data_IF_936084454356
#
_entry.id   IF_936084454356
#
_cell.length_a   1.000
_cell.length_b   1.000
_cell.length_c   1.000
_cell.angle_alpha   90.00
_cell.angle_beta   90.00
_cell.angle_gamma   90.00
#
_symmetry.space_group_name_H-M   'P 1'
#
loop_
_entity.id
_entity.type
_entity.pdbx_description
1 polymer ?
#
# COMPACT_ATOMS: atom_id res chain seq x y z
N UNK A 1 -20.05 1.00 -12.31
CA UNK A 1 -19.62 -0.30 -12.29
C UNK A 1 -19.16 -0.15 -10.70
N UNK A 2 -19.83 -0.90 -9.70
CA UNK A 2 -18.56 -1.73 -8.88
C UNK A 2 -17.50 -1.63 -8.57
N UNK A 3 -16.87 -2.23 -9.71
CA UNK A 3 -15.67 -2.62 -10.06
C UNK A 3 -14.30 -1.21 -9.94
N UNK A 4 -14.80 -0.73 -10.04
CA UNK A 4 -13.85 0.73 -9.32
C UNK A 4 -13.95 1.13 -8.05
N UNK A 5 -14.51 0.72 -7.61
CA UNK A 5 -14.35 0.20 -5.57
C UNK A 5 -13.36 -0.85 -4.91
N UNK A 6 -13.58 -1.63 -6.12
CA UNK A 6 -12.59 -2.56 -5.34
C UNK A 6 -11.43 -2.45 -5.17
N UNK A 7 -10.32 -3.28 -4.34
CA UNK A 7 -9.29 -3.25 -4.60
C UNK A 7 -8.43 -4.63 -4.33
N UNK A 8 -9.27 -5.39 -4.68
CA UNK A 8 -8.70 -6.98 -4.99
C UNK A 8 -7.92 -6.81 -6.31
N UNK A 9 -6.89 -7.42 -6.19
CA UNK A 9 -5.94 -7.58 -7.37
C UNK A 9 -4.22 -7.69 -6.61
N UNK A 10 -3.98 -7.07 -8.21
CA UNK A 10 -2.35 -6.43 -7.57
C UNK A 10 -1.72 -5.49 -8.15
N UNK A 11 -0.89 -4.32 -7.58
CA UNK A 11 -0.57 -2.87 -7.79
C UNK A 11 0.80 -2.90 -7.53
N UNK A 12 1.16 -2.21 -8.72
CA UNK A 12 3.01 -1.58 -8.80
C UNK A 12 3.12 -0.33 -7.58
N UNK A 13 3.59 -0.55 -6.64
CA UNK A 13 4.14 0.08 -5.79
C UNK A 13 5.48 0.80 -5.58
N UNK A 14 5.72 1.98 -5.39
CA UNK A 14 7.04 2.61 -4.65
C UNK A 14 6.49 3.60 -3.68
N UNK A 15 7.66 3.91 -2.83
CA UNK A 15 7.22 5.32 -2.14
C UNK A 15 8.81 5.39 -1.66
N UNK A 16 8.49 7.04 -1.58
CA UNK A 16 9.78 7.96 -1.12
C UNK A 16 9.85 8.62 -0.04
N UNK A 17 11.21 8.68 1.02
CA UNK A 17 11.31 9.03 2.14
C UNK A 17 10.49 10.66 1.97
N UNK A 18 9.58 11.14 3.00
CA UNK A 18 9.54 12.54 3.07
C UNK A 18 10.69 13.38 3.63
N UNK A 19 11.41 13.58 2.91
CA UNK A 19 12.69 14.44 3.15
C UNK A 19 12.85 15.30 1.70
N UNK A 20 13.82 16.15 1.84
CA UNK A 20 13.82 17.27 0.37
C UNK A 20 14.33 16.30 -0.82
N UNK A 21 15.11 15.17 -0.44
CA UNK A 21 15.94 14.61 -1.67
C UNK A 21 14.94 13.57 -1.98
N UNK A 22 14.09 13.40 -1.60
CA UNK A 22 12.89 12.17 -1.98
C UNK A 22 13.61 10.66 -2.03
N UNK A 23 14.82 10.24 -1.20
CA UNK A 23 15.31 8.70 -1.74
C UNK A 23 14.05 8.09 -1.47
N UNK A 24 14.36 6.56 -2.69
CA UNK A 24 13.25 5.37 -2.71
C UNK A 24 13.42 4.87 -1.04
N UNK A 25 12.26 4.58 -0.87
CA UNK A 25 12.18 4.06 0.72
C UNK A 25 11.64 2.55 0.35
N UNK A 26 10.49 2.17 -0.68
CA UNK A 26 10.23 0.89 -1.21
C UNK A 26 9.56 0.75 -2.71
N UNK A 27 9.59 -0.70 -3.34
CA UNK A 27 9.29 -1.02 -4.33
C UNK A 27 8.82 -2.05 -4.24
N UNK A 28 7.57 -2.84 -4.88
CA UNK A 28 7.14 -3.98 -5.04
C UNK A 28 5.69 -4.31 -5.57
N UNK A 29 5.34 -5.57 -5.43
CA UNK A 29 3.57 -5.68 -5.31
C UNK A 29 2.98 -6.20 -4.23
N UNK A 30 1.58 -5.38 -4.47
CA UNK A 30 1.04 -5.49 -3.34
C UNK A 30 0.09 -6.73 -4.23
N UNK A 31 -0.42 -7.45 -3.60
CA UNK A 31 -1.34 -8.25 -3.85
C UNK A 31 -2.56 -8.53 -2.67
N UNK A 32 -3.88 -7.79 -3.42
CA UNK A 32 -4.90 -7.93 -2.49
C UNK A 32 -5.85 -8.84 -2.57
N UNK A 33 -6.64 -9.27 -2.50
CA UNK A 33 -7.88 -10.13 -1.07
C UNK A 33 -8.65 -9.39 -0.66
N UNK A 34 -10.56 -9.32 -0.90
CA UNK A 34 -11.40 -8.02 -0.45
C UNK A 34 -11.97 -9.49 0.45
N UNK A 35 -11.86 -10.52 1.60
CA UNK A 35 -13.18 -11.12 2.05
C UNK A 35 -14.43 -10.32 2.16
N UNK A 36 -14.50 -9.38 2.81
CA UNK A 36 -15.37 -8.44 2.99
C UNK A 36 -15.67 -7.20 2.14
N UNK A 37 -16.61 -6.52 2.02
CA UNK A 37 -16.49 -4.74 1.23
C UNK A 37 -15.44 -4.00 2.25
N UNK A 38 -15.23 -4.47 3.64
CA UNK A 38 -14.50 -3.54 4.19
C UNK A 38 -13.30 -4.16 5.20
N UNK A 39 -13.08 -5.49 4.77
CA UNK A 39 -11.65 -5.79 5.17
C UNK A 39 -10.57 -6.53 3.82
N UNK A 40 -9.14 -6.42 4.33
CA UNK A 40 -8.24 -6.65 3.06
C UNK A 40 -7.63 -7.43 3.74
N UNK A 41 -6.77 -8.78 3.00
CA UNK A 41 -5.58 -9.41 3.13
C UNK A 41 -4.80 -9.08 2.29
N UNK A 42 -3.36 -9.38 2.36
CA UNK A 42 -2.62 -10.05 0.93
C UNK A 42 -1.41 -9.86 1.21
N UNK A 43 -0.61 -9.46 0.36
CA UNK A 43 0.92 -9.66 0.37
C UNK A 43 1.46 -8.66 -0.24
N UNK A 44 2.72 -7.80 0.21
CA UNK A 44 3.90 -7.50 -0.44
C UNK A 44 5.22 -7.98 -0.81
N UNK A 45 5.36 -8.14 -2.10
CA UNK A 45 6.23 -8.77 -2.50
C UNK A 45 7.54 -7.68 -3.04
N UNK A 46 8.37 -7.55 -2.17
CA UNK A 46 9.77 -6.48 -2.37
C UNK A 46 10.90 -7.24 -3.16
N UNK A 47 10.64 -8.50 -3.69
CA UNK A 47 12.01 -9.41 -4.57
C UNK A 47 12.87 -9.84 -3.32
N UNK A 48 13.42 -10.74 -3.63
CA UNK A 48 14.69 -11.69 -2.96
C UNK A 48 14.03 -12.35 -1.62
N UNK A 49 12.96 -12.37 -1.84
CA UNK A 49 12.03 -13.15 -0.91
C UNK A 49 12.10 -12.45 0.49
N UNK A 50 11.70 -11.09 0.15
CA UNK A 50 11.17 -9.99 1.56
C UNK A 50 9.84 -9.39 1.31
N UNK A 51 8.98 -10.53 1.92
CA UNK A 51 7.78 -10.26 1.84
C UNK A 51 6.73 -10.16 2.84
N UNK A 52 6.31 -8.93 2.97
CA UNK A 52 5.38 -8.69 4.22
C UNK A 52 3.65 -9.03 3.76
N UNK A 53 3.22 -9.58 5.31
CA UNK A 53 1.78 -10.24 5.07
C UNK A 53 0.96 -8.98 5.12
N UNK A 54 -0.14 -8.87 4.61
CA UNK A 54 -1.25 -7.73 4.95
C UNK A 54 -2.30 -7.97 5.48
N UNK A 55 -2.59 -7.04 6.24
CA UNK A 55 -3.98 -7.30 6.43
C UNK A 55 -4.54 -5.49 6.92
N UNK A 56 -6.05 -5.12 6.35
CA UNK A 56 -6.21 -4.16 6.77
C UNK A 56 -7.81 -4.07 6.76
N UNK A 57 -8.50 -2.42 6.87
CA UNK A 57 -9.81 -1.69 6.77
C UNK A 57 -10.02 -1.35 5.43
N UNK A 58 -11.07 -1.34 4.45
CA UNK A 58 -11.57 -0.15 3.77
C UNK A 58 -12.72 0.17 4.16
N UNK A 59 -12.34 1.55 3.88
CA UNK A 59 -13.53 2.28 4.14
C UNK A 59 -14.47 2.92 2.47
N UNK A 60 -15.25 2.78 2.42
CA UNK A 60 -15.83 2.71 1.00
C UNK A 60 -16.40 4.37 0.43
N UNK A 61 -16.06 4.53 -0.81
CA UNK A 61 -16.37 6.23 -0.92
C UNK A 61 -17.33 6.87 -0.80
N UNK A 62 -17.66 7.66 -0.11
CA UNK A 62 -18.88 8.15 0.49
C UNK A 62 -18.66 9.61 0.24
N UNK A 63 -19.87 10.27 -0.95
CA UNK A 63 -19.89 11.56 -1.27
C UNK A 63 -18.81 12.03 -1.98
N UNK A 64 -17.98 12.78 -1.14
CA UNK A 64 -16.55 13.36 -1.48
C UNK A 64 -15.42 12.92 -1.19
N UNK A 65 -15.50 12.17 -0.08
CA UNK A 65 -14.70 11.52 0.07
C UNK A 65 -14.39 10.24 -0.81
N UNK A 66 -13.00 9.98 -1.04
CA UNK A 66 -12.53 9.05 -1.81
C UNK A 66 -12.50 7.38 -0.90
N UNK A 67 -12.57 6.06 -1.44
CA UNK A 67 -12.41 5.52 -0.89
C UNK A 67 -10.58 5.46 -0.35
N UNK A 68 -10.65 4.75 0.62
CA UNK A 68 -9.40 4.71 1.74
C UNK A 68 -9.39 3.33 2.34
N UNK A 69 -7.50 3.44 2.46
CA UNK A 69 -7.43 1.83 2.70
C UNK A 69 -6.30 2.42 3.89
N UNK A 70 -6.73 1.30 4.96
CA UNK A 70 -5.71 1.01 6.29
C UNK A 70 -5.13 -0.04 6.08
N UNK A 71 -3.51 -0.18 6.65
CA UNK A 71 -3.08 -1.43 6.44
C UNK A 71 -1.88 -1.81 7.36
N UNK A 72 -2.04 -2.52 7.88
CA UNK A 72 -0.33 -3.12 8.73
C UNK A 72 0.26 -4.12 8.12
N UNK A 73 0.95 -4.24 7.20
CA UNK A 73 2.33 -5.08 6.72
C UNK A 73 3.30 -5.58 8.01
N UNK A 74 2.92 -6.99 7.92
CA UNK A 74 4.02 -7.72 8.83
C UNK A 74 4.88 -8.29 8.41
N UNK A 75 6.02 -8.48 8.84
CA UNK A 75 7.57 -9.26 8.06
C UNK A 75 7.25 -11.24 8.35
N UNK A 76 7.62 -11.92 7.76
CA UNK A 76 7.21 -13.19 7.63
C UNK A 76 8.33 -14.14 9.27
N UNK A 77 8.25 -14.39 9.61
CA UNK A 77 9.11 -15.45 10.71
C UNK A 77 10.10 -15.87 10.31
N UNK A 78 11.61 -16.15 10.57
CA UNK A 78 12.57 -17.04 9.86
C UNK A 78 12.60 -16.39 8.26
N UNK A 79 12.65 -15.19 8.18
CA UNK A 79 12.91 -14.72 6.67
C UNK A 79 13.23 -13.46 6.86
N UNK A 80 14.08 -12.67 5.72
CA UNK A 80 14.65 -11.35 5.72
C UNK A 80 13.96 -10.44 6.14
N UNK A 81 12.48 -10.39 6.30
CA UNK A 81 11.62 -10.24 7.21
C UNK A 81 11.16 -9.67 8.16
N UNK A 82 12.10 -10.38 9.06
CA UNK A 82 11.32 -11.40 10.72
C UNK A 82 11.37 -9.33 11.12
N UNK A 83 10.44 -9.74 12.17
CA UNK A 83 9.90 -8.51 13.15
C UNK A 83 9.76 -6.99 12.21
N UNK A 84 9.91 -7.05 10.84
CA UNK A 84 9.33 -5.82 10.57
C UNK A 84 7.79 -5.49 10.62
N UNK A 85 7.38 -4.08 10.79
CA UNK A 85 5.86 -4.21 10.64
C UNK A 85 6.13 -2.35 10.16
N UNK A 86 5.08 -2.48 8.94
CA UNK A 86 4.91 -0.59 8.77
C UNK A 86 3.05 -0.37 8.52
N UNK A 87 2.54 0.27 8.45
CA UNK A 87 1.36 1.04 8.71
C UNK A 87 1.20 1.98 7.53
N UNK A 88 0.33 1.24 6.38
CA UNK A 88 -0.05 2.16 5.50
C UNK A 88 -1.51 2.71 5.18
N UNK A 89 -1.60 4.12 5.06
CA UNK A 89 -2.35 4.47 4.94
C UNK A 89 -3.26 5.18 3.40
N UNK A 90 -4.02 5.09 2.61
CA UNK A 90 -3.88 5.61 1.49
C UNK A 90 -5.43 6.22 0.92
N UNK A 91 -5.76 5.73 -0.01
CA UNK A 91 -6.71 6.32 -0.85
C UNK A 91 -6.81 6.42 -2.67
N UNK A 92 -7.98 6.42 -3.11
CA UNK A 92 -8.09 5.80 -3.82
C UNK A 92 -7.66 7.27 -5.04
N UNK A 93 -6.97 7.53 -5.52
CA UNK A 93 -6.57 8.68 -6.17
C UNK A 93 -7.48 9.30 -7.58
N UNK A 94 -7.89 10.55 -7.66
CA UNK A 94 -8.42 11.24 -8.28
C UNK A 94 -8.78 10.69 -9.53
N UNK A 95 -9.79 10.40 -10.24
CA UNK A 95 -10.32 9.24 -11.61
C UNK A 95 -10.75 10.71 -12.46
N UNK A 96 -9.98 11.55 -13.96
CA UNK A 96 -10.20 12.01 -14.42
C UNK A 96 -10.79 11.84 -15.37
N UNK A 97 -12.23 12.12 -15.34
CA UNK A 97 -13.13 11.79 -16.61
C UNK A 97 -11.92 11.54 -18.00
N UNK A 98 -11.58 12.39 -18.29
CA UNK A 98 -10.81 12.84 -19.53
C UNK A 98 -9.72 12.15 -19.60
N UNK A 99 -8.79 11.62 -18.67
CA UNK A 99 -7.66 10.65 -18.61
C UNK A 99 -7.18 9.61 -19.78
N UNK A 100 -6.12 10.34 -20.04
CA UNK A 100 -5.67 9.36 -21.11
C UNK A 100 -4.83 8.06 -20.80
N UNK A 101 -5.30 6.24 -20.95
CA UNK A 101 -4.80 5.57 -20.49
C UNK A 101 -4.50 5.39 -19.09
N UNK A 102 -5.73 5.95 -18.22
CA UNK A 102 -5.60 6.01 -17.42
C UNK A 102 -6.16 4.43 -16.32
N UNK A 103 -5.38 4.31 -15.23
CA UNK A 103 -6.09 3.32 -14.40
C UNK A 103 -6.08 3.73 -13.20
N UNK A 104 -6.75 2.63 -12.16
CA UNK A 104 -6.47 3.20 -10.74
C UNK A 104 -5.88 3.12 -9.45
N UNK A 105 -5.39 3.98 -9.35
CA UNK A 105 -4.35 4.25 -8.51
C UNK A 105 -4.38 4.43 -6.62
N UNK A 106 -3.68 4.22 -5.90
CA UNK A 106 -4.21 4.72 -4.13
C UNK A 106 -2.55 5.27 -4.54
N UNK A 107 -3.02 6.38 -3.29
CA UNK A 107 -1.83 7.00 -3.04
C UNK A 107 -1.98 7.31 -1.46
N UNK A 108 -1.00 7.45 -0.80
CA UNK A 108 -0.86 7.97 0.69
C UNK A 108 0.55 7.92 1.46
N UNK A 109 0.32 7.39 2.40
CA UNK A 109 1.85 7.34 3.53
C UNK A 109 1.85 6.25 3.69
N UNK A 110 3.57 5.65 4.25
CA UNK A 110 3.62 4.50 4.74
C UNK A 110 4.50 4.70 6.04
N UNK A 111 4.76 4.17 7.33
CA UNK A 111 5.37 4.66 8.28
C UNK A 111 6.01 3.19 8.88
N UNK A 112 7.08 3.47 9.24
CA UNK A 112 8.20 2.02 9.60
C UNK A 112 7.62 2.53 11.28
N UNK A 113 6.87 1.16 11.52
CA UNK A 113 6.32 0.93 12.64
C UNK A 113 7.00 0.21 13.86
N UNK A 114 8.20 -0.28 13.44
CA UNK A 114 9.28 -0.94 13.88
C UNK A 114 10.65 -1.12 13.47
N UNK A 115 11.84 -0.57 14.41
CA UNK A 115 12.97 -0.67 13.64
C UNK A 115 13.74 -1.81 13.18
N UNK A 116 14.14 -1.96 12.16
CA UNK A 116 14.85 -3.27 11.68
C UNK A 116 16.44 -2.85 10.61
N UNK A 117 17.01 -3.66 10.68
CA UNK A 117 18.20 -3.32 9.77
C UNK A 117 19.04 -1.96 9.38
N UNK A 118 18.52 -1.90 11.25
CA UNK A 118 19.57 -0.02 11.20
C UNK A 118 18.56 1.07 11.33
N UNK A 119 17.69 0.57 10.36
CA UNK A 119 16.57 1.76 10.54
C UNK A 119 15.70 2.14 11.30
N UNK A 120 15.32 3.38 11.97
CA UNK A 120 14.65 3.54 13.17
C UNK A 120 13.38 3.40 12.76
N UNK A 121 12.17 3.81 14.04
CA UNK A 121 10.79 3.34 13.72
C UNK A 121 11.09 5.17 13.42
N UNK A 122 9.29 5.23 12.81
CA UNK A 122 8.90 6.67 12.68
C UNK A 122 9.64 7.35 11.37
N UNK A 123 10.37 6.51 10.36
CA UNK A 123 10.41 6.92 9.39
C UNK A 123 9.36 6.81 8.32
N UNK A 124 9.12 8.20 7.88
CA UNK A 124 7.69 7.94 6.63
C UNK A 124 8.06 8.48 5.34
N UNK A 125 7.27 7.77 4.51
CA UNK A 125 7.33 8.05 3.38
C UNK A 125 6.17 8.27 2.65
N UNK A 126 6.00 8.78 1.50
CA UNK A 126 4.59 8.91 0.32
C UNK A 126 4.90 7.50 -0.90
N UNK A 127 3.34 6.89 -0.77
CA UNK A 127 3.41 6.26 -1.43
C UNK A 127 2.59 6.04 -3.14
N UNK A 128 2.81 5.56 -4.17
CA UNK A 128 1.70 5.76 -5.24
C UNK A 128 1.78 3.89 -5.43
N UNK A 129 0.68 3.65 -6.00
CA UNK A 129 0.27 1.43 -6.25
C UNK A 129 -0.61 1.83 -7.04
N UNK A 130 -0.43 1.12 -8.50
CA UNK A 130 -0.84 1.66 -10.17
C UNK A 130 -1.63 0.61 -9.99
N UNK A 131 -2.55 0.02 -10.39
CA UNK A 131 -3.24 -1.17 -10.69
C UNK A 131 -2.71 -1.58 -11.89
N UNK A 132 -2.31 -2.96 -11.43
CA UNK A 132 -2.23 -4.08 -12.39
C UNK A 132 -2.82 -5.28 -13.45
N UNK A 133 -4.04 -5.19 -12.65
CA UNK A 133 -4.45 -6.39 -12.53
C UNK A 133 -5.96 -6.34 -11.83
#
# INVERSE_FOLDING_TARGET
MANGTSVAGTWAYRSYINTSDQPVFGAGLFTFQTPTATTLTGTFDMGSDLVLDLKGTITPADGDSPLTVDIRGFGRANTGTDGWEYDYHGFDAFHWPAGVDQVQSLVGSVLRAKPHDGGPAGVTASFIAVRQS
#
